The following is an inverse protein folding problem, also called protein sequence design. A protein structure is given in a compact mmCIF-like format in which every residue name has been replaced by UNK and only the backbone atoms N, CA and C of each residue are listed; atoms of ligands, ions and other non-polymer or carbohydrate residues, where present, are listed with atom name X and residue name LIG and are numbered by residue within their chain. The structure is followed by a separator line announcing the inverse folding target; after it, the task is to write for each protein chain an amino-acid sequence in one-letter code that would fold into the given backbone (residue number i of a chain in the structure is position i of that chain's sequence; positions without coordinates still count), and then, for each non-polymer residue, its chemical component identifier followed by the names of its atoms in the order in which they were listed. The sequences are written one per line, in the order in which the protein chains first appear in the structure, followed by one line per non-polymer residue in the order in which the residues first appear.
data_IF_136844534684
#
_entry.id   IF_136844534684
#
_cell.length_a   1.000
_cell.length_b   1.000
_cell.length_c   1.000
_cell.angle_alpha   90.00
_cell.angle_beta   90.00
_cell.angle_gamma   90.00
#
_symmetry.space_group_name_H-M   'P 1'
#
loop_
_entity.id
_entity.type
_entity.pdbx_description
1 polymer ?
#
# COMPACT_ATOMS: atom_id res chain seq x y z
N UNK A 1 1.87 20.31 -7.90
CA UNK A 1 0.68 19.76 -8.66
C UNK A 1 0.75 18.56 -7.35
N UNK A 2 -0.49 18.59 -6.78
CA UNK A 2 -0.87 16.79 -6.42
C UNK A 2 -0.87 16.02 -6.63
N UNK A 3 -0.37 14.99 -6.83
CA UNK A 3 -0.74 13.83 -7.07
C UNK A 3 -1.73 12.90 -7.09
N UNK A 4 -2.35 13.16 -5.34
CA UNK A 4 -3.68 12.87 -4.68
C UNK A 4 -4.55 13.46 -5.00
N UNK A 5 -4.21 14.84 -5.89
CA UNK A 5 -5.60 15.22 -6.59
C UNK A 5 -5.80 14.57 -7.70
N UNK A 6 -5.25 13.55 -8.62
CA UNK A 6 -5.64 13.40 -9.67
C UNK A 6 -6.53 12.20 -9.65
N UNK A 7 -7.62 11.95 -10.58
CA UNK A 7 -8.53 11.13 -10.34
C UNK A 7 -8.44 10.31 -11.45
N UNK A 8 -8.52 8.46 -10.89
CA UNK A 8 -7.96 7.73 -12.02
C UNK A 8 -8.78 7.77 -13.03
N UNK A 9 -8.20 7.75 -14.81
CA UNK A 9 -8.53 7.43 -15.98
C UNK A 9 -9.34 6.27 -15.75
N UNK A 10 -10.60 6.31 -16.14
CA UNK A 10 -11.66 4.48 -16.16
C UNK A 10 -11.74 5.09 -17.73
N UNK A 11 -11.26 3.52 -18.48
CA UNK A 11 -11.41 3.49 -19.90
C UNK A 11 -12.42 2.28 -20.48
N UNK A 12 -13.58 2.60 -20.86
CA UNK A 12 -14.65 1.97 -21.16
C UNK A 12 -15.49 1.18 -19.55
N UNK A 13 -15.51 1.77 -18.95
CA UNK A 13 -15.95 1.60 -17.23
C UNK A 13 -14.78 1.14 -16.25
N UNK A 14 -13.54 0.56 -16.77
CA UNK A 14 -12.52 -0.02 -16.41
C UNK A 14 -11.16 0.76 -16.44
N UNK A 15 -10.53 0.09 -14.93
CA UNK A 15 -9.10 0.18 -14.89
C UNK A 15 -8.53 0.63 -16.74
N UNK A 16 -7.49 1.87 -17.08
CA UNK A 16 -7.08 2.16 -18.04
C UNK A 16 -6.20 0.88 -18.49
N UNK A 17 -5.15 0.03 -17.93
CA UNK A 17 -4.25 -0.59 -17.94
C UNK A 17 -4.84 -1.87 -18.05
N UNK A 18 -5.74 -2.23 -17.44
CA UNK A 18 -6.82 -3.37 -17.46
C UNK A 18 -7.37 -4.10 -18.49
N UNK A 19 -8.15 -2.68 -19.32
CA UNK A 19 -8.69 -2.72 -20.48
C UNK A 19 -8.06 -2.98 -21.58
N UNK A 20 -6.95 -2.24 -21.43
CA UNK A 20 -5.64 -2.00 -22.70
C UNK A 20 -5.27 -3.48 -22.99
N UNK A 21 -4.88 -4.62 -21.66
CA UNK A 21 -4.43 -5.67 -21.86
C UNK A 21 -5.55 -7.07 -22.19
N UNK A 22 -7.11 -6.47 -21.87
CA UNK A 22 -7.65 -7.14 -22.32
C UNK A 22 -8.19 -6.84 -23.75
N UNK A 23 -7.81 -5.84 -24.11
CA UNK A 23 -8.28 -5.53 -25.61
C UNK A 23 -7.28 -5.98 -26.71
N UNK A 24 -5.56 -6.46 -25.98
CA UNK A 24 -4.70 -6.74 -26.85
C UNK A 24 -4.68 -8.61 -26.42
N UNK A 25 -5.35 -8.76 -25.56
CA UNK A 25 -5.69 -10.84 -25.44
C UNK A 25 -6.67 -10.89 -26.46
N UNK A 26 -7.73 -10.08 -26.67
CA UNK A 26 -8.59 -10.38 -27.56
C UNK A 26 -8.50 -10.12 -29.21
N UNK A 27 -7.25 -9.32 -29.36
CA UNK A 27 -6.69 -9.01 -30.66
C UNK A 27 -5.36 -10.27 -30.74
N UNK A 28 -5.08 -11.08 -29.71
CA UNK A 28 -4.72 -12.24 -29.70
C UNK A 28 -5.21 -13.30 -30.69
N UNK A 29 -6.30 -13.81 -29.72
CA UNK A 29 -6.60 -14.80 -29.91
C UNK A 29 -7.39 -14.69 -31.10
N UNK A 30 -8.07 -13.36 -31.70
CA UNK A 30 -8.27 -13.40 -33.27
C UNK A 30 -6.76 -13.56 -34.15
N UNK A 31 -5.69 -13.28 -33.80
CA UNK A 31 -4.57 -14.01 -34.66
C UNK A 31 -3.87 -15.10 -34.94
N UNK A 32 -4.53 -15.51 -33.59
CA UNK A 32 -4.23 -17.06 -33.21
C UNK A 32 -5.34 -17.89 -34.06
N UNK A 33 -6.24 -17.44 -34.75
CA UNK A 33 -7.39 -18.08 -34.85
C UNK A 33 -7.41 -18.53 -36.50
N UNK A 34 -7.02 -16.66 -36.87
CA UNK A 34 -7.64 -16.35 -38.16
C UNK A 34 -8.79 -16.53 -38.95
N UNK A 35 -9.89 -16.59 -38.38
CA UNK A 35 -11.02 -17.47 -38.73
C UNK A 35 -12.31 -16.58 -38.22
N UNK A 36 -13.29 -16.37 -38.58
CA UNK A 36 -14.57 -16.04 -38.51
C UNK A 36 -15.07 -16.69 -37.07
N UNK A 37 -15.31 -18.03 -37.29
CA UNK A 37 -15.71 -18.38 -35.38
C UNK A 37 -14.50 -17.71 -33.97
N UNK A 38 -13.20 -17.54 -34.84
CA UNK A 38 -12.32 -16.88 -33.92
C UNK A 38 -12.59 -15.56 -33.62
N UNK A 39 -13.14 -14.76 -34.42
CA UNK A 39 -14.16 -13.58 -34.05
C UNK A 39 -14.71 -13.88 -32.82
N UNK A 40 -15.97 -14.62 -33.14
CA UNK A 40 -16.86 -14.52 -32.05
C UNK A 40 -16.67 -14.67 -30.81
N UNK A 41 -15.37 -15.51 -30.39
CA UNK A 41 -14.48 -15.89 -29.84
C UNK A 41 -13.91 -14.84 -28.82
N UNK A 42 -13.10 -14.31 -29.62
CA UNK A 42 -12.33 -12.64 -28.98
C UNK A 42 -13.42 -11.94 -28.62
N UNK A 43 -14.53 -11.57 -29.53
CA UNK A 43 -15.55 -10.92 -28.70
C UNK A 43 -16.22 -10.67 -27.34
N UNK A 44 -16.74 -12.30 -27.48
CA UNK A 44 -17.37 -12.75 -26.16
C UNK A 44 -16.31 -12.46 -24.73
N UNK A 45 -15.15 -13.09 -25.26
CA UNK A 45 -14.33 -13.53 -24.05
C UNK A 45 -14.22 -11.98 -23.72
N UNK A 46 -13.66 -10.89 -24.72
CA UNK A 46 -13.56 -9.33 -24.47
C UNK A 46 -14.85 -8.85 -23.68
N UNK A 47 -15.71 -8.79 -24.05
CA UNK A 47 -16.88 -8.67 -23.10
C UNK A 47 -17.12 -9.04 -21.94
N UNK A 48 -16.89 -10.46 -21.86
CA UNK A 48 -17.29 -11.04 -20.42
C UNK A 48 -16.10 -10.59 -19.25
N UNK A 49 -14.82 -10.76 -20.11
CA UNK A 49 -13.98 -10.16 -19.00
C UNK A 49 -14.08 -8.59 -18.47
N UNK A 50 -14.72 -7.63 -19.67
CA UNK A 50 -14.38 -6.26 -19.71
C UNK A 50 -15.71 -5.85 -18.50
N UNK A 51 -16.71 -6.61 -18.41
CA UNK A 51 -17.61 -6.55 -17.92
C UNK A 51 -17.38 -6.86 -15.74
N UNK A 52 -16.80 -8.00 -16.22
CA UNK A 52 -15.71 -7.91 -14.82
C UNK A 52 -14.91 -6.84 -13.97
N UNK A 53 -14.44 -6.66 -15.41
CA UNK A 53 -13.35 -5.33 -15.00
C UNK A 53 -14.17 -4.16 -14.63
N UNK A 54 -15.73 -4.07 -14.99
CA UNK A 54 -16.12 -2.58 -14.57
C UNK A 54 -17.01 -3.36 -13.44
N UNK A 55 -17.29 -4.32 -13.06
CA UNK A 55 -17.52 -4.48 -11.90
C UNK A 55 -16.84 -4.48 -10.70
N UNK A 56 -15.40 -4.88 -10.84
CA UNK A 56 -14.10 -4.64 -9.96
C UNK A 56 -13.99 -3.38 -10.05
N UNK A 57 -13.81 -2.55 -11.06
CA UNK A 57 -13.73 -1.01 -11.11
C UNK A 57 -14.56 -0.13 -10.04
N UNK A 58 -15.61 -0.41 -10.23
CA UNK A 58 -16.67 0.51 -9.27
C UNK A 58 -16.42 -0.22 -7.74
N UNK A 59 -15.69 -0.86 -7.06
CA UNK A 59 -15.76 -1.17 -6.02
C UNK A 59 -13.96 0.00 -5.81
N UNK A 60 -13.31 -0.46 -6.14
CA UNK A 60 -11.60 0.32 -6.40
C UNK A 60 -11.44 0.65 -7.83
N UNK A 61 -11.68 1.89 -8.10
CA UNK A 61 -11.04 2.18 -9.52
C UNK A 61 -8.99 2.37 -9.89
N UNK A 62 -8.71 1.82 -8.43
CA UNK A 62 -7.10 1.83 -8.31
C UNK A 62 -6.64 0.32 -8.17
N UNK A 63 -7.10 -0.32 -8.14
CA UNK A 63 -7.08 -1.55 -7.57
C UNK A 63 -5.55 -1.87 -8.25
N UNK A 64 -5.32 -2.22 -9.46
CA UNK A 64 -3.77 -2.50 -9.91
C UNK A 64 -2.43 -1.60 -9.80
N UNK A 65 -2.91 -0.45 -9.33
CA UNK A 65 -1.77 0.47 -8.77
C UNK A 65 -1.24 0.74 -7.72
N UNK A 66 -2.48 0.35 -6.80
CA UNK A 66 -1.82 -0.38 -5.11
C UNK A 66 -1.29 -1.59 -5.26
N UNK A 67 -1.80 -2.81 -5.81
CA UNK A 67 -0.95 -3.82 -5.71
C UNK A 67 0.58 -3.68 -6.41
N UNK A 68 0.34 -2.53 -7.39
CA UNK A 68 1.75 -2.80 -8.21
C UNK A 68 2.41 -2.05 -7.10
N UNK A 69 1.99 -0.58 -6.54
CA UNK A 69 2.78 -0.10 -5.26
C UNK A 69 3.23 -1.03 -3.98
N UNK A 70 2.43 -2.32 -3.54
CA UNK A 70 2.60 -3.08 -2.63
C UNK A 70 4.01 -3.85 -2.73
N UNK A 71 3.59 -4.70 -4.15
CA UNK A 71 4.63 -5.23 -4.67
C UNK A 71 5.96 -4.51 -4.81
N UNK A 72 6.37 -3.45 -5.54
CA UNK A 72 7.38 -2.28 -5.69
C UNK A 72 8.18 -2.64 -4.51
N UNK A 73 7.43 -2.19 -3.24
CA UNK A 73 7.92 -1.78 -2.12
C UNK A 73 7.97 -2.86 -1.02
N UNK A 74 7.41 -4.28 -0.85
CA UNK A 74 7.24 -4.99 -0.20
C UNK A 74 9.02 -5.19 0.29
N UNK A 75 10.15 -5.17 -1.07
CA UNK A 75 11.49 -5.53 -0.56
C UNK A 75 11.99 -4.93 -0.10
N UNK A 76 11.53 -3.05 0.04
CA UNK A 76 12.23 -1.91 0.45
C UNK A 76 11.74 -2.05 2.40
N UNK A 77 10.49 -2.65 2.29
CA UNK A 77 10.30 -2.43 3.58
C UNK A 77 10.03 -3.73 4.58
N UNK A 78 11.39 -4.92 3.81
CA UNK A 78 11.55 -5.91 4.66
C UNK A 78 11.46 -5.77 6.02
N UNK A 79 9.96 -7.18 6.25
CA UNK A 79 8.65 -7.19 7.10
C UNK A 79 7.63 -6.94 6.35
N UNK A 80 7.23 -7.24 5.25
CA UNK A 80 5.86 -7.32 4.63
C UNK A 80 5.10 -8.37 5.17
N UNK A 81 3.89 -8.86 5.42
CA UNK A 81 3.46 -10.29 5.41
C UNK A 81 4.29 -11.27 4.30
N UNK A 82 4.75 -11.84 4.90
CA UNK A 82 5.56 -13.08 4.24
C UNK A 82 5.60 -14.08 5.52
N UNK A 83 5.09 -15.52 4.96
CA UNK A 83 5.03 -16.54 6.23
C UNK A 83 6.28 -16.55 7.07
N UNK A 84 7.73 -16.58 6.64
CA UNK A 84 8.34 -16.96 7.22
C UNK A 84 9.04 -15.17 7.66
N UNK A 85 8.42 -14.22 7.59
CA UNK A 85 8.86 -13.05 8.39
C UNK A 85 8.77 -13.03 9.54
N UNK A 86 9.82 -12.65 10.02
CA UNK A 86 10.22 -12.87 11.65
C UNK A 86 9.15 -11.76 12.67
N UNK A 87 9.08 -12.46 13.97
CA UNK A 87 8.18 -11.85 14.45
C UNK A 87 8.58 -10.35 14.92
N UNK A 88 8.14 -9.58 14.78
CA UNK A 88 8.08 -7.85 14.64
C UNK A 88 8.18 -7.92 16.49
N UNK A 89 9.19 -7.71 17.01
CA UNK A 89 9.29 -7.31 18.47
C UNK A 89 8.41 -5.87 18.53
N UNK A 90 6.83 -6.24 18.71
CA UNK A 90 6.25 -4.87 19.47
C UNK A 90 6.88 -4.52 20.71
N UNK A 91 7.15 -3.21 20.77
CA UNK A 91 7.75 -2.66 22.08
C UNK A 91 6.71 -3.06 22.78
N UNK A 92 7.21 -4.20 24.14
CA UNK A 92 6.06 -4.16 24.83
C UNK A 92 5.73 -3.33 26.37
N UNK A 93 4.46 -2.85 25.68
CA UNK A 93 4.06 -1.65 26.76
C UNK A 93 4.24 -2.01 28.53
N UNK A 94 5.42 -2.15 28.90
CA UNK A 94 5.42 -2.18 30.40
C UNK A 94 4.33 -1.33 31.27
N UNK A 95 3.41 -2.04 31.83
CA UNK A 95 2.86 -1.11 32.81
C UNK A 95 3.42 -0.85 33.80
N UNK A 96 3.94 0.68 33.66
CA UNK A 96 4.59 1.17 34.95
C UNK A 96 3.64 1.51 35.54
N UNK A 97 4.20 1.28 37.02
CA UNK A 97 3.07 1.17 37.94
C UNK A 97 2.74 3.00 38.16
N UNK A 98 1.75 3.27 38.39
CA UNK A 98 1.78 4.57 39.00
C UNK A 98 2.89 5.92 39.51
N UNK A 99 3.04 4.90 40.79
CA UNK A 99 3.93 5.07 41.59
C UNK A 99 5.70 5.71 40.97
N UNK A 100 5.93 5.26 40.20
CA UNK A 100 6.68 5.36 39.17
C UNK A 100 7.20 6.82 38.26
N UNK A 101 5.66 7.19 38.12
CA UNK A 101 5.94 8.16 37.24
C UNK A 101 6.04 9.56 37.72
N UNK A 102 5.70 9.34 39.71
CA UNK A 102 5.69 10.06 40.73
C UNK A 102 7.26 10.62 40.70
N UNK A 103 8.02 9.39 41.21
CA UNK A 103 9.31 9.30 41.18
C UNK A 103 10.55 10.03 40.23
N UNK A 104 10.18 9.38 38.83
CA UNK A 104 10.61 10.35 38.19
C UNK A 104 10.81 11.78 38.28
N UNK A 105 9.80 11.95 38.73
CA UNK A 105 9.64 13.88 38.79
C UNK A 105 10.57 14.21 39.49
N UNK A 106 10.36 13.96 40.66
CA UNK A 106 11.08 13.82 42.00
C UNK A 106 12.49 14.44 41.58
N UNK A 107 13.23 12.62 41.09
CA UNK A 107 14.30 12.75 40.59
C UNK A 107 15.18 13.82 39.58
N UNK A 108 14.29 14.26 38.69
CA UNK A 108 14.61 15.36 38.07
C UNK A 108 14.97 16.08 38.13
N UNK A 109 13.73 16.60 38.87
CA UNK A 109 13.96 17.97 39.96
C UNK A 109 14.78 18.35 40.87
N UNK A 110 15.93 16.83 41.23
CA UNK A 110 17.01 16.64 41.84
C UNK A 110 18.25 17.09 41.02
N UNK A 111 18.19 16.88 40.33
CA UNK A 111 19.25 16.46 38.83
C UNK A 111 19.55 18.76 37.93
N UNK A 112 18.52 18.70 37.61
CA UNK A 112 18.31 20.33 37.14
C UNK A 112 19.26 21.54 38.54
N UNK A 113 19.14 21.22 39.81
CA UNK A 113 19.55 21.93 40.51
C UNK A 113 20.92 21.83 41.24
N UNK A 114 21.56 20.64 40.67
CA UNK A 114 22.96 20.40 40.57
C UNK A 114 23.75 20.71 39.55
N UNK A 115 23.05 20.74 38.03
CA UNK A 115 23.50 21.22 37.03
C UNK A 115 23.81 22.34 37.33
N UNK A 116 22.36 23.18 37.33
CA UNK A 116 22.49 24.92 37.71
C UNK A 116 23.78 25.03 38.49
N UNK A 117 24.03 24.59 40.00
CA UNK A 117 24.95 24.78 40.68
C UNK A 117 26.73 24.47 40.23
N UNK A 118 26.69 23.90 39.43
CA UNK A 118 28.24 23.38 38.68
C UNK A 118 28.28 24.73 37.47
N UNK A 119 27.57 25.44 36.77
CA UNK A 119 27.26 26.26 35.98
C UNK A 119 27.55 27.73 36.85
N UNK A 120 27.13 27.59 37.59
CA UNK A 120 27.41 29.14 38.32
C UNK A 120 28.65 29.21 38.95
N UNK A 121 29.30 27.81 39.64
CA UNK A 121 30.79 27.69 40.02
C UNK A 121 32.03 27.68 39.11
N UNK A 122 31.39 27.65 37.75
CA UNK A 122 32.76 27.56 36.74
C UNK A 122 32.48 29.28 35.18
N UNK A 123 31.57 29.86 36.19
CA UNK A 123 31.50 31.22 35.95
C UNK A 123 32.66 32.19 37.03
#
# INVERSE_FOLDING_TARGET
MYQSLVRPHLLMGAERQATLLNAGFAMLVYFFTMSLPGIVVAVVLFSITQAILQHLAKNDSQMIAIVQRSRKYQPFYGDGASLDAPYRDVPQFHTVAPTTKLLSWFTKAGKTKTQKSKVIAET
#
